data_IF_733570583735
#
_entry.id   IF_733570583735
#
_cell.length_a   1.000
_cell.length_b   1.000
_cell.length_c   1.000
_cell.angle_alpha   90.00
_cell.angle_beta   90.00
_cell.angle_gamma   90.00
#
_symmetry.space_group_name_H-M   'P 1'
#
loop_
_entity.id
_entity.type
_entity.pdbx_description
1 polymer ?
#
# COMPACT_ATOMS: atom_id res chain seq x y z
N UNK A 1 5.72 5.07 -14.07
CA UNK A 1 6.64 4.34 -13.44
C UNK A 1 6.73 4.77 -11.84
N UNK A 2 5.88 3.76 -11.19
CA UNK A 2 5.61 4.85 -9.41
C UNK A 2 6.44 4.23 -8.78
N UNK A 3 8.22 5.07 -8.46
CA UNK A 3 9.17 4.37 -7.74
C UNK A 3 8.67 5.31 -6.43
N UNK A 4 7.89 4.33 -5.51
CA UNK A 4 7.31 4.74 -4.16
C UNK A 4 8.71 4.66 -3.36
N UNK A 5 9.00 6.28 -3.40
CA UNK A 5 10.37 6.00 -2.75
C UNK A 5 9.83 6.16 -1.18
N UNK A 6 10.12 5.24 -0.15
CA UNK A 6 9.79 4.78 0.64
C UNK A 6 10.74 6.14 1.78
N UNK A 7 10.24 7.29 1.70
CA UNK A 7 11.19 8.25 2.82
C UNK A 7 10.69 8.17 4.26
N UNK A 8 11.82 6.99 4.69
CA UNK A 8 11.50 6.62 5.85
C UNK A 8 12.51 7.81 6.70
N UNK A 9 11.56 8.58 6.82
CA UNK A 9 11.88 10.06 7.40
C UNK A 9 12.68 9.44 9.01
N UNK A 10 14.07 8.85 8.93
CA UNK A 10 14.80 8.71 9.46
C UNK A 10 15.06 9.32 10.89
N UNK A 11 15.27 10.68 11.01
CA UNK A 11 15.24 11.60 11.26
C UNK A 11 14.67 11.83 12.75
N UNK A 12 12.84 11.64 12.61
CA UNK A 12 12.35 11.55 13.70
C UNK A 12 11.51 10.61 14.14
N UNK A 13 12.35 8.97 14.12
CA UNK A 13 12.18 7.97 15.02
C UNK A 13 12.92 8.00 16.11
N UNK A 14 11.54 8.05 17.34
CA UNK A 14 12.12 8.29 18.47
C UNK A 14 13.14 6.70 18.98
N UNK A 15 14.02 6.63 19.92
CA UNK A 15 14.18 5.34 20.63
C UNK A 15 12.74 4.51 21.26
N UNK A 16 11.75 4.79 21.40
CA UNK A 16 10.49 4.64 22.08
C UNK A 16 9.63 3.69 20.65
N UNK A 17 10.16 4.37 19.39
CA UNK A 17 9.05 3.92 18.54
C UNK A 17 9.64 3.14 17.32
N UNK A 18 11.19 2.89 17.39
CA UNK A 18 11.35 1.98 16.51
C UNK A 18 11.27 0.66 17.07
N UNK A 19 11.37 -0.49 18.04
CA UNK A 19 11.01 -1.68 18.16
C UNK A 19 9.65 -1.73 17.46
N UNK A 20 8.60 -1.38 17.49
CA UNK A 20 7.24 -0.86 17.00
C UNK A 20 7.25 -0.74 15.20
N UNK A 21 8.22 0.34 14.73
CA UNK A 21 8.50 0.56 13.27
C UNK A 21 9.52 -0.94 13.04
N UNK A 22 10.14 -1.56 13.88
CA UNK A 22 11.11 -2.76 13.14
C UNK A 22 9.76 -4.25 12.88
N UNK A 23 8.87 -4.20 13.84
CA UNK A 23 8.22 -5.38 14.51
C UNK A 23 7.06 -5.40 13.15
N UNK A 24 6.46 -4.14 13.00
CA UNK A 24 5.55 -3.91 12.01
C UNK A 24 5.56 -3.42 10.95
N UNK A 25 6.66 -2.93 10.04
CA UNK A 25 7.11 -2.20 9.08
C UNK A 25 8.16 -2.67 8.53
N UNK A 26 9.63 -2.83 8.77
CA UNK A 26 10.61 -3.35 8.75
C UNK A 26 10.95 -4.78 8.65
N UNK A 27 10.66 -5.43 9.08
CA UNK A 27 10.98 -6.91 9.22
C UNK A 27 10.46 -7.11 7.93
N UNK A 28 9.34 -7.11 7.25
CA UNK A 28 9.05 -7.80 5.63
C UNK A 28 9.79 -7.03 4.74
N UNK A 29 10.76 -5.66 5.11
CA UNK A 29 11.45 -5.64 3.61
C UNK A 29 12.73 -5.62 3.44
N UNK A 30 13.08 -5.47 2.32
CA UNK A 30 14.29 -6.08 1.44
C UNK A 30 15.35 -4.99 1.32
N UNK A 31 16.45 -4.78 2.22
CA UNK A 31 17.68 -4.08 1.83
C UNK A 31 18.56 -4.57 1.11
N UNK A 32 19.01 -3.24 0.46
CA UNK A 32 20.23 -3.29 -0.27
C UNK A 32 21.35 -2.57 0.19
N UNK A 33 22.59 -3.14 -0.20
CA UNK A 33 23.91 -2.13 0.20
C UNK A 33 24.48 -1.59 -0.84
N UNK A 34 24.51 -0.32 -0.50
CA UNK A 34 25.57 0.45 -1.72
C UNK A 34 27.13 0.50 -1.56
N UNK A 35 27.66 0.14 -0.91
CA UNK A 35 28.99 0.73 -0.82
C UNK A 35 30.05 -0.78 -1.01
N UNK A 36 29.54 -1.54 -1.96
CA UNK A 36 30.59 -2.48 -2.90
C UNK A 36 29.81 -2.62 -4.00
N UNK A 37 30.57 -3.31 -4.99
CA UNK A 37 30.03 -3.11 -6.50
C UNK A 37 29.10 -4.54 -6.78
N UNK A 38 28.62 -5.20 -5.20
CA UNK A 38 27.55 -6.20 -5.80
C UNK A 38 26.83 -5.96 -4.88
N UNK A 39 25.30 -5.82 -5.33
CA UNK A 39 24.38 -5.62 -4.75
C UNK A 39 23.70 -7.04 -3.81
N UNK A 40 24.31 -6.45 -2.27
CA UNK A 40 23.63 -7.99 -1.90
C UNK A 40 22.26 -7.66 -0.80
N UNK A 41 21.55 -8.59 -1.08
CA UNK A 41 19.83 -8.17 -0.17
C UNK A 41 20.07 -8.51 0.95
N UNK A 42 19.82 -8.25 2.08
CA UNK A 42 19.40 -8.21 3.49
C UNK A 42 18.11 -8.05 4.04
N UNK A 43 17.89 -8.82 5.37
CA UNK A 43 16.79 -8.13 5.96
C UNK A 43 16.77 -7.82 6.97
N UNK A 44 16.24 -7.18 7.76
CA UNK A 44 15.93 -6.03 8.95
C UNK A 44 16.17 -7.14 10.01
N UNK A 45 17.13 -7.28 10.74
CA UNK A 45 16.87 -8.28 12.34
C UNK A 45 16.17 -7.20 13.43
N UNK A 46 17.13 -6.09 13.97
CA UNK A 46 17.16 -4.76 14.44
C UNK A 46 18.10 -3.41 14.65
N UNK A 47 17.87 -2.56 15.22
CA UNK A 47 18.56 -1.66 15.07
C UNK A 47 19.96 -1.56 16.53
N UNK A 48 21.30 -1.09 16.30
CA UNK A 48 22.04 -1.70 17.01
C UNK A 48 22.89 0.05 18.18
N UNK A 49 23.31 0.12 18.29
CA UNK A 49 24.71 1.47 18.90
C UNK A 49 24.69 2.24 18.05
N UNK A 50 25.21 3.95 18.21
CA UNK A 50 25.61 4.58 17.51
C UNK A 50 26.88 3.87 16.59
N UNK A 51 26.99 4.44 15.14
CA UNK A 51 28.34 3.98 14.17
C UNK A 51 29.81 4.26 14.81
N UNK A 52 29.72 5.24 16.02
CA UNK A 52 31.01 5.67 16.86
C UNK A 52 31.61 4.74 17.72
N UNK A 53 30.17 4.44 18.93
CA UNK A 53 30.15 3.40 19.94
C UNK A 53 30.42 2.44 19.89
N UNK A 54 29.77 1.33 18.27
CA UNK A 54 29.89 0.56 17.88
C UNK A 54 31.48 0.02 17.78
N UNK A 55 32.06 -0.62 18.26
CA UNK A 55 33.42 -1.43 18.03
C UNK A 55 33.81 -3.08 17.72
N UNK A 56 34.00 -3.59 16.62
CA UNK A 56 34.37 -4.64 16.74
C UNK A 56 35.58 -5.46 16.39
N UNK A 57 36.29 -6.41 16.41
CA UNK A 57 37.72 -6.81 16.02
C UNK A 57 37.91 -7.27 14.77
N UNK A 58 39.02 -6.63 13.85
CA UNK A 58 39.52 -6.77 12.50
C UNK A 58 39.48 -8.21 12.41
N UNK A 59 38.79 -8.84 11.61
CA UNK A 59 38.71 -10.38 11.34
C UNK A 59 40.28 -10.85 10.20
N UNK A 60 40.42 -9.34 9.82
CA UNK A 60 41.20 -9.66 8.39
C UNK A 60 42.26 -7.96 8.25
N UNK A 61 43.81 -8.35 7.82
CA UNK A 61 44.48 -7.48 7.94
C UNK A 61 46.27 -7.26 8.54
N UNK A 62 46.51 -6.39 8.28
CA UNK A 62 47.66 -5.90 9.71
C UNK A 62 47.52 -5.88 10.94
N UNK A 63 46.11 -5.53 10.81
CA UNK A 63 46.20 -5.76 12.33
C UNK A 63 44.78 -6.13 13.29
N UNK A 64 45.05 -7.33 12.35
CA UNK A 64 43.81 -8.15 12.44
C UNK A 64 43.39 -8.51 14.34
N UNK A 65 42.57 -8.46 15.15
CA UNK A 65 42.21 -8.29 16.41
C UNK A 65 42.26 -7.13 16.75
N UNK A 66 42.52 -6.21 16.19
CA UNK A 66 41.85 -4.79 16.90
C UNK A 66 40.92 -3.95 17.13
N UNK A 67 40.50 -3.72 17.95
CA UNK A 67 39.31 -3.21 18.39
C UNK A 67 38.70 -1.63 17.09
N UNK A 68 38.19 -1.61 16.19
CA UNK A 68 37.90 -0.62 15.44
C UNK A 68 36.44 -0.39 15.66
N UNK A 69 35.95 1.23 15.33
CA UNK A 69 34.47 1.22 15.29
C UNK A 69 34.17 1.27 13.75
N UNK A 70 32.99 1.23 13.79
CA UNK A 70 32.03 0.74 12.53
C UNK A 70 32.88 2.37 11.90
N UNK A 71 32.68 3.34 12.16
CA UNK A 71 32.55 4.97 11.58
C UNK A 71 34.77 4.64 11.34
N UNK A 72 35.08 4.33 11.76
CA UNK A 72 36.82 4.72 11.64
C UNK A 72 36.97 3.32 10.26
N UNK A 73 36.36 2.09 10.29
CA UNK A 73 36.46 1.20 9.34
C UNK A 73 36.20 1.13 8.06
N UNK A 74 35.02 2.09 8.14
CA UNK A 74 34.29 2.66 7.18
C UNK A 74 35.17 3.61 6.18
N UNK A 75 35.82 4.61 7.09
CA UNK A 75 36.80 5.35 6.62
C UNK A 75 38.33 5.05 6.12
N UNK A 76 38.59 3.51 6.65
CA UNK A 76 40.22 3.01 6.42
C UNK A 76 39.83 2.36 4.99
N UNK A 77 38.92 1.63 5.36
CA UNK A 77 38.66 0.14 4.25
C UNK A 77 37.60 0.80 2.81
N UNK A 78 36.57 1.48 2.71
CA UNK A 78 35.72 1.94 1.98
C UNK A 78 36.36 3.41 1.36
N UNK A 79 37.30 3.97 2.24
CA UNK A 79 37.34 5.53 2.34
C UNK A 79 35.98 6.24 1.97
N UNK A 80 34.91 5.94 2.66
CA UNK A 80 33.44 6.98 3.22
C UNK A 80 33.67 7.44 4.37
N UNK A 81 33.99 8.71 4.44
CA UNK A 81 33.09 9.16 5.70
C UNK A 81 31.80 9.49 5.91
N UNK A 82 31.23 8.73 6.83
CA UNK A 82 29.79 8.62 7.38
C UNK A 82 29.60 10.17 8.07
N UNK A 83 28.52 10.38 7.14
CA UNK A 83 27.82 12.36 7.58
C UNK A 83 26.97 12.57 8.82
N UNK A 84 26.69 11.21 9.33
CA UNK A 84 25.74 10.96 10.48
C UNK A 84 25.83 9.59 11.24
N UNK A 85 27.43 9.32 11.98
CA UNK A 85 27.67 8.53 12.62
C UNK A 85 27.10 8.54 14.29
N UNK A 86 26.24 9.82 14.29
CA UNK A 86 25.84 9.56 15.48
C UNK A 86 24.61 8.26 15.71
N UNK A 87 23.76 8.40 14.66
CA UNK A 87 22.77 7.49 14.08
C UNK A 87 23.18 6.22 14.66
N UNK A 88 21.84 5.14 15.11
CA UNK A 88 21.84 3.67 15.12
C UNK A 88 22.53 3.10 13.75
N UNK A 89 23.12 2.02 14.45
CA UNK A 89 23.38 0.98 12.83
C UNK A 89 21.97 -0.39 12.91
N UNK A 90 22.13 -0.56 11.56
CA UNK A 90 21.10 -1.27 11.06
C UNK A 90 21.60 -2.88 11.14
N UNK A 91 20.63 -3.81 11.94
CA UNK A 91 21.61 -5.06 12.08
C UNK A 91 20.51 -6.20 10.98
N UNK A 92 21.42 -6.59 9.73
CA UNK A 92 20.80 -6.97 8.84
C UNK A 92 21.30 -8.34 9.17
N UNK A 93 20.48 -9.25 8.43
CA UNK A 93 20.75 -10.71 8.02
C UNK A 93 20.49 -11.06 6.63
N UNK A 94 21.25 -12.27 6.34
CA UNK A 94 20.76 -12.76 5.13
C UNK A 94 19.52 -14.18 5.41
N UNK A 95 18.95 -14.29 5.07
CA UNK A 95 17.40 -15.03 5.16
C UNK A 95 17.97 -16.43 4.94
N UNK A 96 19.29 -17.34 3.88
CA UNK A 96 20.13 -18.42 4.19
C UNK A 96 20.77 -18.16 5.18
N UNK A 97 21.25 -17.71 5.98
CA UNK A 97 22.43 -17.36 7.02
C UNK A 97 22.07 -17.00 8.32
N UNK A 98 20.73 -17.32 8.79
CA UNK A 98 20.22 -15.91 10.16
C UNK A 98 21.28 -15.66 11.28
N UNK A 99 22.18 -16.72 11.47
CA UNK A 99 22.99 -16.80 12.20
C UNK A 99 24.43 -15.88 12.88
N UNK A 100 24.22 -15.20 10.90
CA UNK A 100 25.32 -13.92 10.79
C UNK A 100 24.74 -12.88 10.91
N UNK A 101 24.93 -12.15 11.76
CA UNK A 101 24.56 -10.28 11.46
C UNK A 101 25.64 -9.59 10.96
N UNK A 102 25.02 -8.43 10.29
CA UNK A 102 26.01 -7.42 9.32
C UNK A 102 25.51 -6.22 9.77
N UNK A 103 26.40 -5.50 10.64
CA UNK A 103 26.02 -4.51 11.32
C UNK A 103 26.47 -3.40 10.24
N UNK A 104 25.45 -2.49 9.41
CA UNK A 104 26.04 -1.51 8.78
C UNK A 104 25.33 -0.45 9.10
N UNK A 105 25.80 1.04 8.59
CA UNK A 105 25.71 2.29 9.20
C UNK A 105 24.15 2.33 7.94
N UNK A 106 23.21 3.26 8.44
CA UNK A 106 22.43 3.53 8.38
C UNK A 106 22.01 4.33 6.54
N UNK A 107 22.90 4.67 6.39
CA UNK A 107 23.21 5.68 5.36
C UNK A 107 23.49 4.68 3.96
N UNK A 108 24.07 3.77 4.35
CA UNK A 108 24.72 2.80 2.96
C UNK A 108 23.83 1.88 2.97
N UNK A 109 22.53 1.83 3.27
CA UNK A 109 21.77 0.78 3.72
C UNK A 109 20.46 1.36 3.09
N UNK A 110 19.64 0.89 1.53
CA UNK A 110 18.51 1.52 0.91
C UNK A 110 17.31 0.21 0.90
N UNK A 111 16.31 0.90 0.97
CA UNK A 111 15.14 -0.10 0.47
C UNK A 111 15.67 -0.59 -0.67
N UNK A 112 15.65 -1.96 -0.98
CA UNK A 112 15.53 -2.89 -2.65
C UNK A 112 14.80 -2.56 -3.01
N UNK A 113 15.04 -2.54 -4.24
CA UNK A 113 13.73 -2.17 -5.52
C UNK A 113 13.22 -2.81 -5.96
N UNK A 114 11.51 -2.21 -6.02
CA UNK A 114 10.33 -3.30 -7.03
C UNK A 114 9.91 -4.20 -5.59
N UNK A 115 9.79 -3.40 -4.63
CA UNK A 115 9.29 -4.66 -3.84
C UNK A 115 7.67 -4.50 -3.59
N UNK A 116 7.18 -5.72 -3.26
CA UNK A 116 5.20 -4.91 -3.02
C UNK A 116 5.17 -5.44 -1.80
N UNK A 117 4.51 -4.18 -1.70
CA UNK A 117 3.30 -3.81 0.04
C UNK A 117 3.14 -4.99 0.06
N UNK A 118 2.63 -5.63 0.83
CA UNK A 118 1.57 -6.62 1.13
C UNK A 118 0.67 -6.12 2.54
N UNK A 119 1.08 -4.98 3.07
CA UNK A 119 0.38 -4.64 3.76
C UNK A 119 -0.78 -4.03 3.41
N UNK A 120 -2.25 -3.88 4.21
CA UNK A 120 -3.03 -2.91 4.33
C UNK A 120 -3.13 -1.47 4.49
N UNK A 121 -3.50 -1.17 3.49
CA UNK A 121 -3.52 0.75 3.10
C UNK A 121 -4.09 1.71 4.53
N UNK A 122 -3.89 1.86 4.45
CA UNK A 122 -4.59 3.22 5.47
C UNK A 122 -5.86 3.78 4.56
N UNK A 123 -6.77 4.71 5.20
CA UNK A 123 -7.29 4.79 4.67
C UNK A 123 -7.41 6.51 3.94
N UNK A 124 -6.38 6.86 4.42
CA UNK A 124 -5.63 8.38 3.33
C UNK A 124 -4.86 7.68 2.31
N UNK A 125 -4.24 6.62 2.22
CA UNK A 125 -3.39 5.83 1.30
C UNK A 125 -4.25 5.38 0.27
N UNK A 126 -5.18 4.47 0.60
CA UNK A 126 -6.07 3.94 -0.18
C UNK A 126 -6.99 4.83 -1.44
N UNK A 127 -7.30 6.06 -0.25
CA UNK A 127 -8.02 7.42 -1.42
C UNK A 127 -6.91 7.94 -1.96
N UNK A 128 -5.81 7.96 -1.95
CA UNK A 128 -4.97 8.61 -3.05
C UNK A 128 -4.47 7.40 -4.14
N UNK A 129 -4.77 6.10 -3.61
CA UNK A 129 -4.29 5.04 -4.69
C UNK A 129 -5.92 5.04 -5.39
N UNK A 130 -7.26 4.93 -5.31
CA UNK A 130 -8.11 5.02 -5.74
C UNK A 130 -8.35 6.39 -6.45
N UNK A 131 -7.94 7.74 -6.36
CA UNK A 131 -7.68 8.57 -7.17
C UNK A 131 -6.33 8.14 -8.38
N UNK A 132 -5.55 7.79 -7.99
CA UNK A 132 -4.72 7.60 -9.12
C UNK A 132 -4.93 6.82 -9.90
N UNK A 133 -6.29 5.37 -9.51
CA UNK A 133 -6.02 4.15 -10.71
C UNK A 133 -7.39 4.27 -11.33
N UNK A 134 -7.98 5.25 -10.45
CA UNK A 134 -9.88 6.02 -11.26
C UNK A 134 -9.40 6.50 -12.69
N UNK A 135 -9.33 5.66 -13.95
CA UNK A 135 -9.43 6.09 -14.85
C UNK A 135 -10.33 5.92 -16.12
N UNK A 136 -11.18 6.81 -17.03
CA UNK A 136 -12.02 6.64 -17.57
C UNK A 136 -12.12 5.51 -18.81
N UNK A 137 -13.07 5.21 -19.34
CA UNK A 137 -12.71 3.97 -20.12
C UNK A 137 -12.00 4.51 -21.58
N UNK A 138 -12.16 5.80 -22.20
CA UNK A 138 -11.55 6.10 -23.06
C UNK A 138 -10.05 5.94 -22.64
N UNK A 139 -9.91 6.85 -22.05
CA UNK A 139 -7.99 7.45 -21.10
C UNK A 139 -7.44 5.46 -21.16
N UNK A 140 -8.15 4.63 -20.23
CA UNK A 140 -7.50 3.56 -20.84
C UNK A 140 -7.57 2.84 -21.51
N UNK A 141 -8.37 3.07 -22.51
CA UNK A 141 -8.06 2.25 -23.89
C UNK A 141 -6.95 2.40 -24.55
N UNK A 142 -6.42 3.96 -24.29
CA UNK A 142 -5.08 4.51 -24.55
C UNK A 142 -4.03 4.16 -24.11
N UNK A 143 -4.23 3.95 -22.92
CA UNK A 143 -3.46 3.09 -21.68
C UNK A 143 -3.00 1.79 -22.23
N UNK A 144 -3.64 1.15 -22.38
CA UNK A 144 -3.57 -0.10 -22.72
C UNK A 144 -3.32 -0.23 -23.84
N UNK A 145 -3.34 0.57 -25.52
CA UNK A 145 -3.23 0.23 -26.26
C UNK A 145 -1.20 1.16 -26.49
N UNK A 146 -1.10 1.96 -25.45
CA UNK A 146 0.32 2.18 -25.51
C UNK A 146 1.07 1.36 -24.79
N UNK A 147 0.76 0.37 -23.57
CA UNK A 147 1.45 -0.66 -23.19
C UNK A 147 1.79 -1.66 -24.07
N UNK A 148 0.50 -2.13 -25.37
CA UNK A 148 0.74 -3.25 -26.23
C UNK A 148 2.19 -2.87 -26.85
N UNK A 149 1.95 -1.49 -27.10
CA UNK A 149 2.94 -1.09 -28.15
C UNK A 149 4.52 -1.25 -27.97
N UNK A 150 4.71 -0.52 -26.39
CA UNK A 150 6.01 -0.61 -25.41
C UNK A 150 6.29 -2.27 -25.29
N UNK A 151 5.40 -3.34 -25.59
CA UNK A 151 6.02 -4.25 -25.25
C UNK A 151 6.22 -5.22 -26.41
N UNK A 152 6.27 -4.43 -28.04
CA UNK A 152 6.57 -5.01 -29.21
C UNK A 152 6.68 -6.41 -29.31
N UNK A 153 5.37 -6.97 -29.13
CA UNK A 153 5.29 -8.37 -29.19
C UNK A 153 5.79 -9.22 -30.36
N UNK A 154 5.66 -8.26 -31.52
CA UNK A 154 6.47 -8.93 -32.93
C UNK A 154 7.72 -8.91 -33.64
N UNK A 155 8.96 -7.94 -31.67
CA UNK A 155 9.91 -8.33 -31.59
C UNK A 155 10.60 -9.73 -30.76
N UNK A 156 9.68 -10.37 -29.99
CA UNK A 156 9.98 -11.27 -29.17
C UNK A 156 10.14 -12.83 -29.72
N UNK A 157 11.51 -13.09 -29.20
CA UNK A 157 12.18 -14.01 -30.21
C UNK A 157 11.49 -15.48 -29.42
N UNK A 158 10.95 -15.32 -28.39
CA UNK A 158 10.44 -16.38 -27.91
C UNK A 158 9.05 -16.69 -28.57
N UNK A 159 8.36 -15.91 -28.59
CA UNK A 159 6.93 -15.80 -28.96
C UNK A 159 7.18 -16.52 -31.16
N UNK A 160 8.45 -15.67 -31.20
CA UNK A 160 8.84 -16.53 -32.85
C UNK A 160 9.01 -18.11 -32.87
N UNK A 161 9.97 -18.34 -32.00
CA UNK A 161 9.99 -19.78 -31.86
C UNK A 161 8.78 -20.53 -31.65
N UNK A 162 7.74 -19.63 -30.76
CA UNK A 162 6.74 -20.44 -30.65
C UNK A 162 5.22 -20.49 -31.47
N UNK A 163 5.71 -19.70 -32.85
CA UNK A 163 4.83 -19.30 -33.67
C UNK A 163 3.64 -18.83 -33.54
N UNK A 164 3.91 -17.91 -32.61
CA UNK A 164 2.60 -17.58 -31.77
C UNK A 164 2.80 -15.57 -32.34
N UNK A 165 1.78 -15.08 -32.80
CA UNK A 165 1.51 -13.69 -33.26
C UNK A 165 0.79 -13.33 -32.49
N UNK A 166 0.75 -11.86 -31.89
CA UNK A 166 -0.14 -11.05 -30.76
C UNK A 166 -0.16 -9.83 -32.22
N UNK A 167 -1.63 -9.55 -32.47
CA UNK A 167 -2.31 -8.28 -32.78
C UNK A 167 -2.51 -7.20 -32.16
N UNK A 168 -1.25 -6.54 -31.64
CA UNK A 168 -1.47 -5.03 -30.70
C UNK A 168 -2.25 -4.04 -31.21
N UNK A 169 -2.22 -3.98 -32.51
CA UNK A 169 -2.67 -2.44 -32.29
C UNK A 169 -4.67 -2.01 -32.49
N UNK A 170 -4.85 -3.48 -32.54
CA UNK A 170 -6.68 -3.31 -32.54
C UNK A 170 -6.99 -4.21 -31.29
N UNK A 171 -7.77 -3.43 -30.59
CA UNK A 171 -8.88 -4.36 -29.75
C UNK A 171 -10.20 -4.87 -30.19
N UNK A 172 -10.33 -6.85 -29.81
CA UNK A 172 -11.41 -7.00 -30.42
C UNK A 172 -12.48 -6.08 -30.38
N UNK A 173 -13.65 -6.23 -31.32
CA UNK A 173 -14.60 -6.02 -31.26
C UNK A 173 -15.83 -7.21 -31.56
N UNK A 174 -16.40 -6.54 -30.55
CA UNK A 174 -17.36 -8.14 -30.41
C UNK A 174 -18.87 -7.45 -30.35
N UNK A 175 -19.93 -7.67 -30.89
CA UNK A 175 -21.04 -7.76 -30.78
C UNK A 175 -21.92 -7.76 -29.80
N UNK A 176 -22.42 -6.40 -28.77
CA UNK A 176 -22.86 -6.57 -27.40
C UNK A 176 -24.47 -6.39 -27.75
N UNK A 177 -25.49 -6.81 -27.32
CA UNK A 177 -26.60 -6.23 -27.05
C UNK A 177 -27.16 -5.46 -25.81
N UNK A 178 -27.55 -4.20 -25.75
CA UNK A 178 -28.46 -3.71 -24.31
C UNK A 178 -29.96 -4.33 -24.06
N UNK A 179 -30.22 -4.98 -22.79
CA UNK A 179 -31.13 -5.49 -22.75
C UNK A 179 -32.17 -4.65 -21.99
N UNK A 180 -33.61 -4.58 -22.35
CA UNK A 180 -34.51 -3.20 -21.69
C UNK A 180 -34.61 -3.70 -20.42
N UNK A 181 -34.18 -2.54 -19.78
CA UNK A 181 -33.95 -2.48 -18.52
C UNK A 181 -35.75 -3.05 -17.85
N UNK A 182 -36.06 -3.60 -16.93
CA UNK A 182 -37.48 -4.03 -16.56
C UNK A 182 -37.75 -2.29 -15.67
N UNK A 183 -39.27 -2.52 -15.85
CA UNK A 183 -40.14 -2.12 -15.25
C UNK A 183 -40.29 -2.16 -13.45
N UNK A 184 -40.03 -0.83 -12.61
CA UNK A 184 -39.74 -1.04 -11.46
C UNK A 184 -41.75 -0.82 -11.07
N UNK A 185 -42.31 -1.97 -10.22
CA UNK A 185 -43.37 -1.29 -9.69
C UNK A 185 -43.71 -0.62 -8.30
N UNK A 186 -43.88 0.50 -7.64
CA UNK A 186 -44.06 0.78 -6.23
C UNK A 186 -45.97 1.18 -6.35
N UNK A 187 -46.23 1.53 -5.34
CA UNK A 187 -47.55 2.15 -4.72
C UNK A 187 -47.43 3.71 -5.01
N UNK A 188 -48.43 4.26 -5.50
CA UNK A 188 -48.60 5.66 -5.68
C UNK A 188 -48.39 6.39 -4.00
N UNK A 189 -47.40 7.23 -4.24
CA UNK A 189 -47.31 8.21 -2.45
C UNK A 189 -48.63 9.30 -2.49
N UNK A 190 -49.60 8.86 -3.76
CA UNK A 190 -50.68 9.82 -3.07
C UNK A 190 -52.07 9.23 -2.99
N UNK A 191 -52.18 7.53 -3.59
CA UNK A 191 -52.69 6.48 -2.97
C UNK A 191 -52.38 5.37 -3.29
N UNK A 192 -52.03 4.55 -1.86
CA UNK A 192 -51.15 3.41 -1.70
C UNK A 192 -52.33 2.22 -2.08
N UNK A 193 -53.52 2.39 -3.14
CA UNK A 193 -54.36 1.65 -3.72
C UNK A 193 -53.92 1.97 -5.18
N UNK A 194 -53.03 2.46 -5.69
CA UNK A 194 -52.38 2.78 -6.96
C UNK A 194 -50.91 2.11 -7.49
N UNK A 195 -50.85 1.34 -8.16
CA UNK A 195 -49.69 0.99 -8.55
C UNK A 195 -49.23 1.81 -9.98
N UNK A 196 -47.35 2.42 -9.69
CA UNK A 196 -46.72 3.34 -10.61
C UNK A 196 -45.83 2.59 -10.61
N UNK A 197 -45.02 2.84 -12.11
CA UNK A 197 -43.69 2.36 -12.24
C UNK A 197 -42.49 3.38 -12.43
N UNK A 198 -42.09 3.19 -12.23
CA UNK A 198 -40.80 3.64 -12.05
C UNK A 198 -39.66 3.44 -13.06
N UNK A 199 -39.22 4.37 -13.99
CA UNK A 199 -38.18 4.17 -14.76
C UNK A 199 -36.79 3.50 -14.55
N UNK A 200 -36.45 2.59 -15.31
CA UNK A 200 -34.82 2.23 -14.62
C UNK A 200 -33.98 3.09 -15.79
N UNK A 201 -33.05 4.23 -15.23
CA UNK A 201 -32.22 4.98 -16.61
C UNK A 201 -30.94 4.62 -16.25
N UNK A 202 -30.26 4.18 -16.79
CA UNK A 202 -28.96 3.35 -17.01
C UNK A 202 -28.67 2.22 -15.46
N UNK A 203 -29.25 1.39 -15.55
CA UNK A 203 -28.93 0.93 -14.17
C UNK A 203 -29.85 1.40 -12.77
N UNK A 204 -29.86 2.86 -12.89
CA UNK A 204 -30.53 3.65 -11.59
C UNK A 204 -31.65 3.79 -11.53
N UNK A 205 -32.38 3.82 -10.59
CA UNK A 205 -33.67 4.45 -10.16
C UNK A 205 -33.78 5.17 -8.95
N UNK A 206 -35.01 5.82 -8.78
CA UNK A 206 -34.84 6.98 -7.32
C UNK A 206 -36.07 6.16 -6.75
N UNK A 207 -36.35 6.18 -5.58
CA UNK A 207 -37.42 5.63 -4.73
C UNK A 207 -38.23 7.33 -4.34
N UNK A 208 -39.26 7.25 -5.46
CA UNK A 208 -40.30 8.52 -4.69
C UNK A 208 -41.44 8.43 -4.92
N UNK A 209 -41.94 7.16 -4.54
CA UNK A 209 -43.48 6.31 -4.30
C UNK A 209 -43.10 5.60 -2.96
N UNK A 210 -43.80 4.55 -2.50
CA UNK A 210 -44.18 4.08 -1.64
C UNK A 210 -44.15 2.79 -1.94
N UNK A 211 -43.42 2.00 -0.97
CA UNK A 211 -43.11 0.74 -1.09
C UNK A 211 -44.33 -0.32 -1.49
N UNK A 212 -44.05 -1.61 -2.19
CA UNK A 212 -44.88 -2.83 -2.97
C UNK A 212 -45.97 -3.25 -1.81
N UNK A 213 -45.23 -3.36 -1.04
CA UNK A 213 -45.79 -3.98 0.32
C UNK A 213 -45.07 -3.30 1.48
N UNK A 214 -45.87 -2.07 2.00
CA UNK A 214 -44.83 -1.73 3.32
C UNK A 214 -45.43 -2.98 4.43
N UNK A 215 -44.72 -2.97 5.22
CA UNK A 215 -45.24 -3.32 7.26
C UNK A 215 -44.98 -2.24 8.15
N UNK A 216 -45.58 -2.35 9.27
CA UNK A 216 -45.91 -2.34 10.12
C UNK A 216 -44.93 -2.51 11.29
N UNK A 217 -43.45 -1.26 11.63
CA UNK A 217 -42.62 -0.92 12.93
C UNK A 217 -43.54 -1.51 13.74
N UNK A 218 -43.50 -2.31 14.86
CA UNK A 218 -44.20 -2.23 15.69
C UNK A 218 -43.68 -2.55 17.25
N UNK A 219 -42.32 -2.69 16.83
CA UNK A 219 -41.52 -2.12 17.81
C UNK A 219 -39.84 -1.73 17.42
N UNK A 220 -39.06 -0.84 18.08
CA UNK A 220 -38.14 -0.08 17.39
C UNK A 220 -37.22 -0.17 18.60
N UNK A 221 -36.19 -0.09 18.67
CA UNK A 221 -35.02 0.98 19.70
C UNK A 221 -33.85 1.69 19.26
N UNK A 222 -33.39 2.66 19.77
CA UNK A 222 -32.46 3.49 19.44
C UNK A 222 -31.18 3.03 20.39
N UNK A 223 -30.20 3.07 20.08
CA UNK A 223 -28.81 2.71 21.10
C UNK A 223 -27.79 3.97 20.93
N UNK A 224 -27.97 5.01 21.60
CA UNK A 224 -26.73 5.90 21.15
C UNK A 224 -25.44 5.58 21.81
N UNK A 225 -24.28 5.52 21.14
CA UNK A 225 -23.48 4.95 21.44
C UNK A 225 -21.86 6.12 21.55
N UNK A 226 -21.77 6.54 22.25
CA UNK A 226 -20.84 7.75 22.73
C UNK A 226 -19.68 7.93 23.63
N UNK A 227 -18.37 7.72 23.15
CA UNK A 227 -17.79 8.18 24.56
C UNK A 227 -17.69 8.99 24.91
N UNK A 228 -18.16 9.90 25.00
CA UNK A 228 -18.77 11.13 25.91
C UNK A 228 -20.25 11.13 26.27
N UNK A 229 -20.37 11.52 27.50
CA UNK A 229 -21.59 11.83 28.04
C UNK A 229 -22.68 12.85 27.56
N UNK A 230 -24.10 12.02 26.90
CA UNK A 230 -24.60 12.77 26.28
C UNK A 230 -24.99 14.50 26.55
N UNK A 231 -24.64 15.35 25.08
CA UNK A 231 -25.39 16.64 25.45
C UNK A 231 -26.62 16.56 25.39
N UNK A 232 -27.36 17.54 25.91
CA UNK A 232 -28.91 17.94 26.50
C UNK A 232 -29.56 17.62 25.22
N UNK A 233 -28.84 17.91 23.64
CA UNK A 233 -29.74 17.54 22.52
C UNK A 233 -30.15 16.24 22.21
N UNK A 234 -28.82 15.36 22.85
CA UNK A 234 -28.72 14.21 22.42
C UNK A 234 -30.20 13.49 23.77
N UNK A 235 -29.63 13.54 24.61
CA UNK A 235 -30.87 13.54 25.64
C UNK A 235 -32.31 13.56 25.71
N UNK A 236 -32.54 14.95 24.56
CA UNK A 236 -33.50 15.52 24.31
C UNK A 236 -33.84 14.33 23.23
N UNK A 237 -33.25 14.13 22.24
CA UNK A 237 -33.55 13.65 21.21
C UNK A 237 -34.13 11.81 21.29
N UNK A 238 -33.34 11.24 22.00
CA UNK A 238 -33.79 10.31 22.68
C UNK A 238 -35.18 9.94 23.87
N UNK A 239 -35.70 11.20 24.37
CA UNK A 239 -36.95 11.06 25.32
C UNK A 239 -38.15 11.58 23.72
N UNK A 240 -37.98 12.61 22.89
CA UNK A 240 -38.53 12.63 21.77
C UNK A 240 -39.00 11.32 20.82
N UNK A 241 -38.13 10.42 20.51
CA UNK A 241 -37.84 9.19 20.30
C UNK A 241 -39.08 8.20 21.10
N UNK A 242 -38.68 8.23 22.12
CA UNK A 242 -39.56 7.33 22.72
C UNK A 242 -40.72 7.72 23.49
N UNK A 243 -41.50 8.64 23.25
CA UNK A 243 -42.70 8.86 23.18
C UNK A 243 -43.21 9.04 21.98
#
# INVERSE_FOLDING_TARGET
>A
MISIVFNLNVFRISSKDQPLLVRKILKSIWFATSHTNQIRKYRLKSFGRSSNEHTFSKDHGEHQGEQISVTDYFEEKWKIRLRHPHLPLVELYNPADKNKSHFLPMELVTVDEWQRSLKPLTTEQRAKVTKKTVVKPGERFGMIRRVADECRFDQDLYLEKFGIKVHSNDMLIIPARILTPPEIKYKSSQDDQRDVIERVQIGKWYLNNHFNKAREIRAWALVLVSQKEPDARQVGLARDFAS
#
